data_IF_460344343734
#
_entry.id   IF_460344343734
#
_cell.length_a   1.000
_cell.length_b   1.000
_cell.length_c   1.000
_cell.angle_alpha   90.00
_cell.angle_beta   90.00
_cell.angle_gamma   90.00
#
_symmetry.space_group_name_H-M   'P 1'
#
loop_
_entity.id
_entity.type
_entity.pdbx_description
1 polymer ?
#
# COMPACT_ATOMS: atom_id res chain seq x y z
N UNK A 1 -16.89 30.03 -11.39
CA UNK A 1 -18.56 29.28 -10.72
C UNK A 1 -18.16 27.34 -10.92
N UNK A 2 -17.57 27.30 -11.81
CA UNK A 2 -17.17 25.94 -12.45
C UNK A 2 -16.67 24.85 -11.04
N UNK A 3 -15.47 25.34 -10.50
CA UNK A 3 -14.71 24.38 -10.01
C UNK A 3 -14.80 24.21 -8.85
N UNK A 4 -15.42 25.60 -7.88
CA UNK A 4 -16.39 24.78 -6.56
C UNK A 4 -17.63 23.95 -6.66
N UNK A 5 -18.35 23.57 -7.56
CA UNK A 5 -19.65 23.15 -7.68
C UNK A 5 -18.49 21.61 -8.30
N UNK A 6 -17.71 21.53 -8.97
CA UNK A 6 -17.44 19.99 -9.11
C UNK A 6 -16.89 19.51 -7.98
N UNK A 7 -15.95 20.16 -7.24
CA UNK A 7 -15.36 19.72 -6.21
C UNK A 7 -16.28 19.07 -4.96
N UNK A 8 -17.31 19.91 -4.66
CA UNK A 8 -18.77 19.41 -3.62
C UNK A 8 -19.03 18.38 -3.99
N UNK A 9 -19.74 18.57 -5.41
CA UNK A 9 -20.30 16.95 -6.01
C UNK A 9 -19.40 16.15 -6.09
N UNK A 10 -17.52 15.71 -6.23
CA UNK A 10 -16.53 14.84 -5.90
C UNK A 10 -17.10 14.37 -4.60
N UNK A 11 -16.61 15.10 -3.24
CA UNK A 11 -17.14 14.91 -1.71
C UNK A 11 -18.10 14.12 -1.49
N UNK A 12 -19.57 15.16 -2.21
CA UNK A 12 -20.79 14.10 -1.75
C UNK A 12 -20.84 12.51 -2.21
N UNK A 13 -20.16 12.72 -3.59
CA UNK A 13 -20.02 11.27 -3.97
C UNK A 13 -19.21 10.19 -3.13
N UNK A 14 -17.81 10.98 -2.61
CA UNK A 14 -16.96 9.69 -2.27
C UNK A 14 -17.36 9.68 -0.43
N UNK A 15 -17.99 10.83 -0.12
CA UNK A 15 -18.95 10.34 1.06
C UNK A 15 -20.52 8.91 0.51
N UNK A 16 -20.66 9.42 -0.01
CA UNK A 16 -21.89 8.02 -0.56
C UNK A 16 -21.14 6.91 -0.51
N UNK A 17 -19.79 6.71 -1.18
CA UNK A 17 -19.29 5.18 -1.27
C UNK A 17 -18.63 4.58 0.16
N UNK A 18 -18.16 6.15 0.66
CA UNK A 18 -17.72 5.55 2.02
C UNK A 18 -18.77 5.22 2.86
N UNK A 19 -20.18 5.67 2.99
CA UNK A 19 -21.03 4.76 3.90
C UNK A 19 -21.54 3.78 2.88
N UNK A 20 -21.73 3.48 1.75
CA UNK A 20 -22.27 2.08 1.37
C UNK A 20 -21.19 1.58 0.73
N UNK A 21 -20.02 1.18 1.79
CA UNK A 21 -18.97 0.12 1.68
C UNK A 21 -19.13 -1.31 1.28
N UNK A 22 -20.17 -1.35 2.11
CA UNK A 22 -20.50 -3.25 2.15
C UNK A 22 -22.12 -3.17 1.60
N UNK A 23 -22.90 -2.11 1.56
CA UNK A 23 -24.33 -2.56 0.97
C UNK A 23 -24.13 -3.02 -0.80
N UNK A 24 -23.74 -1.71 -1.67
CA UNK A 24 -23.51 -1.89 -2.70
C UNK A 24 -22.63 -3.30 -3.26
N UNK A 25 -21.43 -3.85 -3.11
CA UNK A 25 -21.29 -4.90 -3.39
C UNK A 25 -21.73 -6.06 -3.06
N UNK A 26 -22.15 -6.12 -1.61
CA UNK A 26 -23.45 -7.19 -1.65
C UNK A 26 -24.60 -7.27 -2.42
N UNK A 27 -25.21 -6.06 -2.75
CA UNK A 27 -26.42 -5.99 -3.80
C UNK A 27 -26.11 -6.50 -4.92
N UNK A 28 -24.75 -6.35 -5.57
CA UNK A 28 -23.76 -6.74 -6.94
C UNK A 28 -23.42 -8.32 -6.71
N UNK A 29 -22.98 -9.02 -5.41
CA UNK A 29 -22.30 -10.01 -5.39
C UNK A 29 -23.38 -11.17 -5.04
N UNK A 30 -24.57 -10.70 -4.35
CA UNK A 30 -25.36 -11.63 -3.60
C UNK A 30 -26.36 -12.36 -5.04
N UNK A 31 -26.57 -11.36 -5.74
CA UNK A 31 -27.28 -12.22 -7.12
C UNK A 31 -26.57 -12.93 -7.96
N UNK A 32 -25.04 -12.54 -8.15
CA UNK A 32 -24.29 -13.49 -9.08
C UNK A 32 -23.71 -14.54 -7.99
N UNK A 33 -23.64 -14.67 -7.33
CA UNK A 33 -24.00 -16.12 -6.29
C UNK A 33 -24.99 -16.66 -6.23
N UNK A 34 -26.36 -16.26 -5.94
CA UNK A 34 -27.45 -16.85 -6.26
C UNK A 34 -27.73 -17.60 -7.44
N UNK A 35 -27.47 -16.86 -8.76
CA UNK A 35 -27.37 -17.53 -10.28
C UNK A 35 -26.27 -18.08 -10.00
N UNK A 36 -25.01 -18.29 -9.54
CA UNK A 36 -23.74 -19.34 -9.42
C UNK A 36 -24.53 -20.78 -8.63
N UNK A 37 -25.70 -20.52 -7.55
CA UNK A 37 -26.09 -21.78 -6.77
C UNK A 37 -27.23 -22.20 -7.68
N UNK A 38 -28.08 -21.89 -8.72
CA UNK A 38 -28.64 -21.98 -9.91
C UNK A 38 -28.20 -22.36 -10.93
N UNK A 39 -26.65 -22.74 -10.82
CA UNK A 39 -25.99 -23.38 -12.08
C UNK A 39 -26.27 -22.63 -13.26
N UNK A 40 -26.06 -21.11 -13.40
CA UNK A 40 -26.01 -20.34 -14.46
C UNK A 40 -24.66 -20.09 -14.48
N UNK A 41 -24.22 -20.94 -15.69
CA UNK A 41 -23.13 -20.84 -16.48
C UNK A 41 -22.11 -19.38 -16.58
N UNK A 42 -22.75 -18.48 -16.58
CA UNK A 42 -22.57 -17.11 -16.83
C UNK A 42 -21.93 -16.56 -15.32
N UNK A 43 -22.22 -16.79 -14.06
CA UNK A 43 -22.14 -16.87 -13.05
C UNK A 43 -20.71 -16.77 -12.49
N UNK A 44 -20.82 -18.44 -13.01
CA UNK A 44 -19.30 -18.99 -12.57
C UNK A 44 -18.06 -18.62 -13.06
N UNK A 45 -18.29 -17.68 -14.40
CA UNK A 45 -17.41 -16.57 -15.16
C UNK A 45 -16.58 -15.11 -14.29
N UNK A 46 -17.62 -15.38 -13.10
CA UNK A 46 -17.64 -14.23 -12.40
C UNK A 46 -16.54 -14.59 -11.29
N UNK A 47 -16.63 -15.41 -10.50
CA UNK A 47 -16.31 -15.98 -9.24
C UNK A 47 -14.98 -17.57 -9.74
N UNK A 48 -14.96 -17.89 -11.01
CA UNK A 48 -13.75 -18.70 -11.16
C UNK A 48 -12.58 -18.24 -12.18
N UNK A 49 -11.39 -18.38 -12.17
CA UNK A 49 -10.84 -18.63 -13.27
C UNK A 49 -11.42 -19.25 -14.80
N UNK A 50 -11.00 -18.66 -15.72
CA UNK A 50 -11.38 -19.06 -17.19
C UNK A 50 -10.47 -19.56 -18.19
N UNK A 51 -10.86 -20.19 -19.38
CA UNK A 51 -9.72 -20.20 -19.96
C UNK A 51 -8.87 -21.44 -20.19
N UNK A 52 -9.72 -22.45 -19.02
CA UNK A 52 -9.19 -23.87 -19.12
C UNK A 52 -8.38 -24.89 -20.18
N UNK A 53 -7.44 -24.97 -20.32
CA UNK A 53 -6.65 -26.25 -21.76
C UNK A 53 -7.05 -27.42 -21.61
N UNK A 54 -7.09 -28.50 -22.43
CA UNK A 54 -6.86 -29.39 -22.56
C UNK A 54 -5.65 -30.52 -21.39
N UNK A 55 -4.68 -29.70 -21.19
CA UNK A 55 -3.74 -30.28 -20.70
C UNK A 55 -3.90 -30.20 -19.48
N UNK A 56 -5.02 -29.23 -19.05
CA UNK A 56 -4.92 -28.75 -17.60
C UNK A 56 -4.50 -27.07 -16.97
N UNK A 57 -4.11 -26.71 -17.92
CA UNK A 57 -3.58 -25.30 -17.61
C UNK A 57 -4.19 -24.51 -18.22
N UNK A 58 -4.29 -22.96 -17.86
CA UNK A 58 -5.05 -21.85 -18.52
C UNK A 58 -4.52 -21.03 -19.50
N UNK A 59 -4.92 -20.56 -20.30
CA UNK A 59 -4.65 -19.11 -20.76
C UNK A 59 -5.98 -17.93 -20.53
N UNK A 60 -5.47 -16.52 -21.16
CA UNK A 60 -6.02 -15.85 -21.09
C UNK A 60 -7.30 -15.72 -21.58
N UNK A 61 -8.36 -15.20 -21.22
CA UNK A 61 -9.80 -14.80 -21.52
C UNK A 61 -9.98 -13.69 -21.53
N UNK A 62 -11.62 -12.69 -22.20
CA UNK A 62 -12.15 -12.08 -21.96
C UNK A 62 -13.06 -12.44 -20.84
N UNK A 63 -13.14 -13.13 -20.05
CA UNK A 63 -14.17 -13.65 -19.02
C UNK A 63 -13.22 -13.37 -17.55
N UNK A 64 -12.14 -12.65 -17.73
CA UNK A 64 -10.67 -12.77 -16.42
C UNK A 64 -11.33 -11.22 -16.28
N UNK A 65 -12.23 -10.37 -17.51
CA UNK A 65 -12.46 -8.59 -16.62
C UNK A 65 -13.57 -8.87 -15.99
N UNK A 66 -14.37 -9.98 -16.00
CA UNK A 66 -15.57 -10.06 -15.37
C UNK A 66 -15.25 -10.89 -13.56
N UNK A 67 -14.09 -11.61 -13.71
CA UNK A 67 -13.27 -12.33 -12.97
C UNK A 67 -12.80 -10.77 -11.98
N UNK A 68 -11.96 -10.13 -12.64
CA UNK A 68 -11.43 -8.31 -12.14
C UNK A 68 -12.77 -7.80 -11.20
N UNK A 69 -13.81 -7.33 -11.90
CA UNK A 69 -14.92 -6.70 -11.72
C UNK A 69 -15.20 -7.59 -10.49
N UNK A 70 -15.74 -8.75 -10.37
CA UNK A 70 -16.37 -9.61 -9.02
C UNK A 70 -15.44 -9.22 -7.93
N UNK A 71 -14.39 -9.46 -8.26
CA UNK A 71 -12.96 -9.56 -7.13
C UNK A 71 -12.49 -8.12 -6.95
N UNK A 72 -13.15 -7.25 -7.44
CA UNK A 72 -12.64 -5.74 -7.23
C UNK A 72 -14.41 -5.47 -6.18
N UNK A 73 -15.57 -6.10 -6.09
CA UNK A 73 -16.33 -5.76 -5.56
C UNK A 73 -15.89 -6.58 -4.23
N UNK A 74 -15.53 -7.86 -4.17
CA UNK A 74 -15.07 -8.73 -3.37
C UNK A 74 -14.15 -8.11 -2.26
N UNK A 75 -12.91 -7.27 -2.81
CA UNK A 75 -12.34 -6.68 -1.58
C UNK A 75 -12.48 -5.45 -0.77
N UNK A 76 -13.53 -4.94 -1.74
CA UNK A 76 -14.28 -3.76 -1.37
C UNK A 76 -15.15 -4.09 0.08
N UNK A 77 -15.88 -5.18 -0.52
CA UNK A 77 -16.70 -5.68 1.08
C UNK A 77 -16.03 -5.73 1.88
N UNK A 78 -15.15 -7.09 1.58
CA UNK A 78 -14.08 -7.73 2.82
C UNK A 78 -13.23 -6.72 3.48
N UNK A 79 -12.88 -5.72 3.08
CA UNK A 79 -11.77 -4.05 3.71
C UNK A 79 -12.79 -3.62 4.44
N UNK A 80 -14.04 -3.54 4.26
CA UNK A 80 -15.54 -2.40 4.86
C UNK A 80 -15.80 -3.72 5.97
N UNK A 81 -16.25 -4.67 5.80
CA UNK A 81 -16.87 -6.00 6.54
C UNK A 81 -15.33 -6.24 7.81
N UNK A 82 -14.30 -6.10 7.23
CA UNK A 82 -13.20 -6.74 7.95
C UNK A 82 -12.76 -5.36 9.15
N UNK A 83 -12.85 -3.99 8.48
CA UNK A 83 -12.49 -3.22 9.17
C UNK A 83 -13.87 -2.72 10.35
N UNK A 84 -15.15 -2.42 10.11
CA UNK A 84 -16.11 -2.80 10.87
C UNK A 84 -16.02 -3.64 11.52
N UNK A 85 -16.76 -5.12 11.49
CA UNK A 85 -17.21 -5.75 12.42
C UNK A 85 -15.86 -6.63 13.05
N UNK A 86 -14.51 -6.41 12.96
CA UNK A 86 -13.54 -7.18 13.52
C UNK A 86 -12.43 -5.65 13.87
N UNK A 87 -11.92 -5.35 12.66
CA UNK A 87 -10.45 -4.04 13.48
C UNK A 87 -10.71 -3.20 14.33
N UNK A 88 -12.09 -2.43 14.00
CA UNK A 88 -12.66 -1.39 14.45
C UNK A 88 -12.41 -1.95 15.86
N UNK A 89 -13.43 -3.05 16.55
CA UNK A 89 -13.77 -3.76 17.53
C UNK A 89 -12.95 -4.17 18.29
N UNK A 90 -11.63 -4.29 17.63
CA UNK A 90 -10.23 -4.76 18.08
C UNK A 90 -9.26 -4.01 18.56
N UNK A 91 -9.38 -2.53 17.61
CA UNK A 91 -9.12 -0.82 18.36
C UNK A 91 -9.64 -1.17 20.17
N UNK A 92 -11.15 -1.19 19.58
CA UNK A 92 -11.41 -0.97 21.20
C UNK A 92 -10.98 -1.73 22.26
N UNK A 93 -11.08 -3.07 21.83
CA UNK A 93 -10.57 -3.75 22.84
C UNK A 93 -9.10 -4.03 23.14
N UNK A 94 -8.42 -3.63 22.17
CA UNK A 94 -6.66 -3.29 22.09
C UNK A 94 -6.12 -1.71 23.31
N UNK A 95 -7.89 -0.99 23.11
CA UNK A 95 -7.30 0.27 23.80
C UNK A 95 -6.49 1.40 22.66
N UNK A 96 -6.27 1.24 21.66
CA UNK A 96 -6.34 2.16 21.51
C UNK A 96 -6.60 3.64 21.30
N UNK A 97 -6.27 4.77 21.14
CA UNK A 97 -6.51 6.12 21.53
C UNK A 97 -7.21 6.31 20.39
N UNK A 98 -8.84 7.09 20.79
CA UNK A 98 -10.05 7.66 20.14
C UNK A 98 -9.86 7.84 18.52
N UNK A 99 -8.55 9.08 18.56
CA UNK A 99 -8.66 9.59 17.02
C UNK A 99 -8.23 8.72 16.14
N UNK A 100 -7.09 7.41 16.31
CA UNK A 100 -5.94 6.57 16.01
C UNK A 100 -6.80 5.49 15.42
N UNK A 101 -7.75 5.07 15.85
CA UNK A 101 -8.63 3.72 15.61
C UNK A 101 -9.20 3.75 14.18
N UNK A 102 -9.62 4.30 13.62
CA UNK A 102 -9.87 4.38 12.32
C UNK A 102 -8.25 4.14 11.28
N UNK A 103 -7.75 4.98 11.73
CA UNK A 103 -5.61 4.53 10.74
C UNK A 103 -5.41 2.90 11.51
N UNK A 104 -5.67 2.67 12.53
CA UNK A 104 -5.76 1.39 13.07
C UNK A 104 -5.90 0.48 12.70
N UNK A 105 -7.04 0.26 11.81
CA UNK A 105 -8.45 -0.88 10.97
C UNK A 105 -7.52 -0.47 9.78
N UNK A 106 -7.61 0.51 9.27
CA UNK A 106 -6.55 0.59 7.54
C UNK A 106 -5.47 0.11 7.57
N UNK A 107 -4.56 0.62 8.61
CA UNK A 107 -3.31 -0.08 8.11
C UNK A 107 -3.04 -1.62 9.06
N UNK A 108 -4.21 -2.15 9.93
CA UNK A 108 -4.60 -4.01 9.81
C UNK A 108 -4.84 -4.44 9.03
N UNK A 109 -6.00 -3.72 7.92
CA UNK A 109 -6.53 -4.48 6.71
C UNK A 109 -5.57 -4.63 6.25
N UNK A 110 -4.57 -3.81 5.68
CA UNK A 110 -3.12 -3.69 5.10
C UNK A 110 -2.40 -4.76 5.30
N UNK A 111 -1.84 -5.11 6.76
CA UNK A 111 -1.14 -6.18 7.21
C UNK A 111 -1.78 -7.28 7.16
N UNK A 112 -3.13 -7.48 6.94
CA UNK A 112 -3.64 -8.98 6.47
C UNK A 112 -3.20 -9.19 5.02
N UNK A 113 -4.03 -8.31 4.29
CA UNK A 113 -3.71 -8.44 2.72
C UNK A 113 -2.33 -8.83 2.09
N UNK A 114 -1.41 -7.61 2.43
CA UNK A 114 -0.14 -7.63 2.15
C UNK A 114 0.68 -9.07 2.73
N UNK A 115 0.23 -9.59 3.74
CA UNK A 115 1.12 -10.83 4.70
C UNK A 115 0.35 -12.09 3.57
N UNK A 116 -0.94 -12.21 3.14
CA UNK A 116 -1.68 -13.26 2.18
C UNK A 116 -1.28 -13.32 0.98
N UNK A 117 -0.55 -11.92 0.40
CA UNK A 117 -0.38 -11.80 -0.70
C UNK A 117 1.11 -11.85 -1.06
N UNK A 118 1.93 -11.44 -0.22
CA UNK A 118 3.37 -11.84 -0.57
C UNK A 118 3.83 -13.21 0.03
N UNK A 119 3.03 -13.74 1.19
CA UNK A 119 2.95 -15.20 1.07
C UNK A 119 2.94 -16.17 0.13
N UNK A 120 1.88 -15.56 -0.36
CA UNK A 120 1.25 -16.57 -1.45
C UNK A 120 2.21 -16.63 -3.07
N UNK A 121 3.15 -14.73 -3.14
CA UNK A 121 3.85 -14.81 -4.06
C UNK A 121 5.13 -14.99 -3.92
N UNK A 122 5.28 -15.08 -2.75
CA UNK A 122 6.60 -15.95 -2.20
C UNK A 122 6.97 -16.98 -2.47
N UNK A 123 5.54 -18.00 -1.96
CA UNK A 123 5.20 -19.18 -2.43
C UNK A 123 5.65 -19.60 -3.76
N UNK A 124 4.87 -19.16 -4.95
CA UNK A 124 4.85 -19.39 -6.51
C UNK A 124 6.48 -18.82 -6.61
N UNK A 125 6.91 -17.82 -6.22
CA UNK A 125 8.18 -17.07 -6.76
C UNK A 125 9.48 -18.49 -6.07
N UNK A 126 9.57 -18.70 -4.94
CA UNK A 126 10.10 -19.66 -4.68
C UNK A 126 10.47 -21.10 -5.50
N UNK A 127 9.08 -21.29 -5.38
CA UNK A 127 9.57 -22.69 -6.56
C UNK A 127 9.61 -22.58 -8.00
N UNK A 128 9.77 -21.49 -8.26
CA UNK A 128 10.36 -20.87 -10.06
C UNK A 128 11.48 -20.82 -10.57
N UNK A 129 11.61 -21.29 -11.38
CA UNK A 129 13.16 -21.00 -11.61
C UNK A 129 13.80 -19.80 -11.62
N UNK A 130 13.17 -18.58 -11.65
CA UNK A 130 13.06 -16.73 -11.62
C UNK A 130 13.68 -17.03 -10.17
N UNK A 131 13.78 -18.11 -9.10
CA UNK A 131 14.02 -16.90 -8.12
C UNK A 131 15.49 -16.92 -7.95
N UNK A 132 16.33 -18.12 -8.65
CA UNK A 132 17.78 -17.63 -8.40
C UNK A 132 18.08 -16.89 -10.03
N UNK A 133 17.70 -17.21 -10.90
CA UNK A 133 18.13 -16.93 -12.47
C UNK A 133 17.22 -15.27 -13.11
N UNK A 134 17.53 -14.42 -13.31
CA UNK A 134 16.71 -13.73 -13.61
C UNK A 134 16.41 -14.23 -15.08
N UNK A 135 17.32 -14.74 -16.14
CA UNK A 135 16.67 -15.04 -17.59
C UNK A 135 15.62 -15.95 -17.61
N UNK A 136 15.31 -16.75 -17.03
CA UNK A 136 14.26 -17.36 -16.62
C UNK A 136 12.68 -16.48 -16.68
N UNK A 137 12.98 -15.30 -16.73
CA UNK A 137 11.94 -14.30 -17.27
C UNK A 137 11.39 -14.12 -18.55
N UNK A 138 12.73 -14.67 -19.56
CA UNK A 138 12.47 -14.01 -20.65
C UNK A 138 12.77 -15.25 -21.86
N UNK A 139 13.63 -16.64 -21.18
CA UNK A 139 13.57 -17.89 -21.67
C UNK A 139 12.08 -18.62 -21.91
N UNK A 140 12.14 -18.95 -23.03
CA UNK A 140 10.41 -19.52 -23.34
C UNK A 140 9.26 -18.69 -23.81
N UNK A 141 9.82 -17.14 -23.53
CA UNK A 141 8.81 -16.16 -23.95
C UNK A 141 8.33 -16.69 -25.26
N UNK A 142 6.88 -17.01 -25.62
CA UNK A 142 5.78 -16.15 -25.00
C UNK A 142 5.67 -17.44 -23.67
N UNK A 143 5.25 -17.05 -22.42
CA UNK A 143 4.88 -17.94 -21.57
C UNK A 143 3.16 -17.91 -21.17
N UNK A 144 2.18 -18.46 -22.21
CA UNK A 144 1.06 -18.01 -22.22
C UNK A 144 -0.42 -19.50 -21.78
N UNK A 145 0.50 -20.24 -21.44
CA UNK A 145 0.10 -21.29 -20.59
C UNK A 145 0.19 -21.40 -19.24
N UNK A 146 -0.90 -21.09 -18.07
CA UNK A 146 -0.45 -20.70 -17.24
C UNK A 146 -0.89 -21.77 -16.15
N UNK A 147 -0.05 -22.20 -14.42
CA UNK A 147 -1.25 -22.97 -13.60
C UNK A 147 -2.07 -22.29 -13.19
N UNK A 148 -3.11 -23.07 -12.73
CA UNK A 148 -4.16 -22.68 -12.21
C UNK A 148 -4.40 -21.66 -11.34
N UNK A 149 -3.03 -21.96 -10.14
CA UNK A 149 -3.17 -21.37 -8.65
C UNK A 149 -2.11 -19.88 -9.10
N UNK A 150 -1.30 -20.23 -10.02
CA UNK A 150 -1.15 -18.65 -10.15
C UNK A 150 -1.54 -17.98 -11.16
N UNK A 151 -2.60 -18.43 -11.89
CA UNK A 151 -3.44 -17.31 -12.70
C UNK A 151 -4.30 -17.13 -11.77
N UNK A 152 -5.30 -17.39 -10.77
CA UNK A 152 -5.82 -17.18 -9.79
C UNK A 152 -5.21 -15.87 -9.19
N UNK A 153 -3.50 -16.62 -8.44
CA UNK A 153 -2.76 -14.84 -7.68
C UNK A 153 -3.11 -14.15 -8.22
N UNK A 154 -2.31 -14.27 -9.71
CA UNK A 154 -2.21 -12.84 -10.23
C UNK A 154 -3.27 -12.54 -10.71
N UNK A 155 -4.43 -12.62 -10.69
CA UNK A 155 -5.98 -11.55 -11.19
C UNK A 155 -6.43 -11.23 -9.66
N UNK A 156 -6.01 -11.96 -8.79
CA UNK A 156 -6.75 -11.22 -7.41
C UNK A 156 -5.70 -10.17 -7.26
N UNK A 157 -4.43 -10.21 -7.23
CA UNK A 157 -3.50 -9.04 -7.24
C UNK A 157 -3.84 -8.08 -8.26
N UNK A 158 -4.67 -8.22 -9.33
CA UNK A 158 -4.81 -7.25 -10.30
C UNK A 158 -6.00 -6.84 -10.00
N UNK A 159 -7.11 -7.59 -9.29
CA UNK A 159 -8.30 -7.11 -9.00
C UNK A 159 -7.50 -6.02 -7.89
N UNK A 160 -7.41 -6.42 -6.79
CA UNK A 160 -7.06 -5.53 -5.16
C UNK A 160 -6.46 -4.20 -6.28
N UNK A 161 -5.29 -4.19 -6.84
CA UNK A 161 -4.53 -3.35 -7.45
C UNK A 161 -5.79 -2.17 -8.12
N UNK A 162 -6.69 -2.94 -8.49
CA UNK A 162 -7.81 -2.26 -9.61
C UNK A 162 -8.47 -1.13 -7.97
N UNK A 163 -8.87 -1.77 -7.25
CA UNK A 163 -9.47 -1.56 -5.85
C UNK A 163 -8.94 -0.47 -5.12
N UNK A 164 -7.11 -0.22 -5.45
CA UNK A 164 -6.71 1.04 -4.50
C UNK A 164 -7.17 2.24 -4.66
N UNK A 165 -7.31 2.89 -6.23
CA UNK A 165 -7.11 4.25 -6.21
C UNK A 165 -9.03 4.44 -5.66
N UNK A 166 -9.62 3.01 -6.07
CA UNK A 166 -11.37 3.83 -5.12
C UNK A 166 -11.00 4.08 -3.24
N UNK A 167 -10.28 3.22 -3.11
CA UNK A 167 -9.89 3.32 -1.66
C UNK A 167 -9.30 5.04 -1.17
N UNK A 168 -8.51 4.92 -2.15
CA UNK A 168 -7.69 6.25 -1.94
C UNK A 168 -8.74 7.53 -2.13
N UNK A 169 -9.90 7.23 -3.31
CA UNK A 169 -10.70 8.62 -2.72
C UNK A 169 -11.44 8.40 -1.55
N UNK A 170 -11.64 7.34 -1.40
CA UNK A 170 -12.94 7.51 0.32
C UNK A 170 -12.25 7.79 1.75
N UNK A 171 -10.98 7.53 1.56
CA UNK A 171 -10.09 7.56 2.94
C UNK A 171 -9.49 8.79 3.00
N UNK A 172 -9.06 9.49 4.11
CA UNK A 172 -8.65 10.56 4.37
C UNK A 172 -7.91 11.06 3.89
N UNK A 173 -7.49 12.44 2.86
CA UNK A 173 -6.74 12.59 2.10
C UNK A 173 -5.20 12.61 3.21
N UNK A 174 -4.53 12.21 2.22
CA UNK A 174 -3.07 12.56 2.44
C UNK A 174 -2.34 13.50 1.81
N UNK A 175 -1.42 13.59 2.16
CA UNK A 175 0.16 15.19 2.06
C UNK A 175 0.79 14.47 0.72
N UNK A 176 1.18 13.32 0.47
CA UNK A 176 1.21 12.64 -0.72
C UNK A 176 0.69 12.08 -2.05
N UNK A 177 -0.65 12.32 -1.89
CA UNK A 177 -1.46 11.89 -2.60
C UNK A 177 -1.46 11.80 -4.24
N UNK A 178 -1.12 12.93 -4.91
CA UNK A 178 -0.42 12.85 -5.72
C UNK A 178 0.47 11.81 -6.47
N UNK A 179 1.44 11.72 -5.50
CA UNK A 179 2.93 10.75 -5.82
C UNK A 179 1.69 9.75 -5.82
N UNK A 180 1.61 9.36 -4.49
CA UNK A 180 0.37 7.62 -4.95
C UNK A 180 -0.64 7.87 -5.89
N UNK A 181 -1.07 8.54 -6.39
CA UNK A 181 -2.15 8.47 -7.48
C UNK A 181 -1.09 8.07 -8.61
N UNK A 182 -0.08 8.85 -9.33
CA UNK A 182 0.73 8.36 -10.75
C UNK A 182 1.35 6.99 -9.94
N UNK A 183 1.93 6.74 -8.51
CA UNK A 183 2.03 5.22 -8.42
C UNK A 183 0.79 4.26 -8.74
N UNK A 184 -0.32 4.53 -8.42
CA UNK A 184 -0.79 3.85 -8.86
C UNK A 184 -1.63 3.63 -10.54
N UNK A 185 -1.41 4.49 -10.59
CA UNK A 185 -1.74 4.75 -12.48
C UNK A 185 -0.86 3.67 -13.03
N UNK A 186 0.67 4.04 -12.79
CA UNK A 186 1.73 3.66 -13.51
C UNK A 186 1.86 2.34 -12.77
N UNK A 187 1.27 1.73 -11.88
CA UNK A 187 1.28 0.16 -11.36
C UNK A 187 0.30 -0.39 -12.47
N UNK A 188 -0.72 0.05 -12.30
CA UNK A 188 -1.70 -0.65 -13.32
C UNK A 188 -1.63 -1.02 -14.52
N UNK A 189 -0.76 0.53 -15.10
CA UNK A 189 -0.18 0.28 -16.66
C UNK A 189 0.25 -1.21 -16.49
N UNK A 190 1.56 -1.34 -15.59
CA UNK A 190 2.40 -2.42 -15.53
C UNK A 190 1.72 -3.88 -15.46
N UNK A 191 0.94 -3.88 -14.79
CA UNK A 191 0.53 -5.34 -14.01
C UNK A 191 -0.34 -5.59 -15.30
N UNK A 192 -1.43 -4.56 -15.69
CA UNK A 192 -2.11 -4.53 -17.26
C UNK A 192 -1.52 -5.25 -18.03
N UNK A 193 -0.07 -4.47 -18.72
CA UNK A 193 0.70 -5.09 -19.55
C UNK A 193 1.27 -6.42 -19.30
N UNK A 194 1.80 -6.90 -17.98
CA UNK A 194 2.49 -7.77 -18.05
C UNK A 194 1.51 -8.92 -17.93
N UNK A 195 0.59 -8.32 -17.77
CA UNK A 195 -0.57 -9.90 -18.16
C UNK A 195 -1.37 -9.57 -19.66
N UNK A 196 -0.82 -8.71 -20.36
CA UNK A 196 -1.61 -8.61 -21.91
C UNK A 196 -0.48 -8.96 -22.42
N UNK A 197 0.80 -8.79 -22.03
CA UNK A 197 2.24 -9.40 -22.53
C UNK A 197 3.15 -10.85 -22.30
N UNK A 198 2.08 -11.78 -21.65
CA UNK A 198 2.98 -12.82 -21.18
C UNK A 198 4.22 -12.50 -20.17
N UNK A 199 4.21 -11.26 -19.28
CA UNK A 199 5.26 -11.04 -18.68
C UNK A 199 5.48 -11.48 -17.17
N UNK A 200 3.80 -12.25 -16.91
CA UNK A 200 3.27 -12.60 -15.55
C UNK A 200 4.43 -13.02 -14.36
N UNK A 201 5.43 -13.75 -15.12
CA UNK A 201 6.60 -14.07 -13.96
C UNK A 201 7.57 -13.04 -13.56
N UNK A 202 7.67 -11.90 -14.54
CA UNK A 202 8.12 -10.85 -13.86
C UNK A 202 7.52 -9.78 -13.34
N UNK A 203 6.18 -9.88 -13.29
CA UNK A 203 5.10 -9.12 -12.52
C UNK A 203 4.97 -9.57 -11.32
N UNK A 204 5.24 -11.33 -11.16
CA UNK A 204 5.10 -11.75 -9.94
C UNK A 204 6.36 -11.50 -8.89
N UNK A 205 7.75 -11.15 -9.50
CA UNK A 205 8.94 -10.74 -9.30
C UNK A 205 8.50 -9.32 -8.23
N UNK A 206 7.97 -8.53 -9.32
CA UNK A 206 7.38 -7.11 -9.04
C UNK A 206 6.65 -6.78 -7.28
N UNK A 207 5.73 -7.81 -7.35
CA UNK A 207 4.36 -8.21 -6.54
C UNK A 207 5.66 -8.04 -5.38
N UNK A 208 6.01 -9.51 -5.31
CA UNK A 208 6.89 -10.35 -4.08
C UNK A 208 8.31 -9.32 -3.66
N UNK A 209 8.68 -8.19 -4.48
CA UNK A 209 9.15 -7.60 -4.29
C UNK A 209 8.38 -6.00 -3.49
N UNK A 210 7.40 -5.84 -3.70
CA UNK A 210 6.88 -4.15 -3.39
C UNK A 210 5.77 -4.84 -1.94
N UNK A 211 5.67 -5.86 -2.09
CA UNK A 211 4.48 -5.91 -1.15
C UNK A 211 5.26 -6.62 0.55
N UNK A 212 6.59 -7.04 0.59
CA UNK A 212 7.45 -7.61 2.00
C UNK A 212 7.31 -5.89 2.85
N UNK A 213 8.31 -5.24 2.32
CA UNK A 213 8.26 -3.37 2.81
C UNK A 213 6.88 -2.90 3.20
N UNK A 214 5.81 -3.26 2.21
CA UNK A 214 3.94 -2.90 2.80
C UNK A 214 3.81 -2.97 4.01
N UNK A 215 3.96 -4.32 4.31
CA UNK A 215 3.83 -5.80 5.33
C UNK A 215 4.33 -4.87 7.00
N UNK A 216 5.57 -4.74 6.35
CA UNK A 216 6.32 -4.51 7.39
C UNK A 216 6.08 -2.85 7.97
N UNK A 217 5.88 -1.84 7.06
CA UNK A 217 5.55 -0.69 7.42
C UNK A 217 3.80 -0.10 8.05
N UNK A 218 3.04 -0.98 7.07
CA UNK A 218 1.75 -1.35 7.91
C UNK A 218 1.78 -1.58 9.70
N UNK A 219 2.52 -2.77 9.39
CA UNK A 219 3.13 -3.02 10.76
C UNK A 219 3.67 -2.35 11.50
N UNK A 220 4.41 -1.60 11.61
CA UNK A 220 4.64 -1.12 12.51
C UNK A 220 4.12 0.17 12.86
N UNK A 221 3.47 0.91 11.56
CA UNK A 221 2.48 1.74 11.63
C UNK A 221 1.20 1.25 12.69
N UNK A 222 0.51 -0.12 13.13
CA UNK A 222 -0.23 -0.59 13.38
C UNK A 222 0.78 -0.78 15.02
N UNK A 223 1.45 -0.90 14.96
CA UNK A 223 2.18 -1.25 16.75
C UNK A 223 2.57 0.42 17.17
N UNK A 224 2.95 1.14 16.60
CA UNK A 224 2.81 2.81 17.26
C UNK A 224 1.59 2.82 17.44
N UNK A 225 0.52 2.86 16.61
CA UNK A 225 -1.01 2.80 17.38
C UNK A 225 -1.19 2.24 18.84
N UNK A 226 -0.39 0.89 18.82
CA UNK A 226 -0.58 0.17 20.10
C UNK A 226 -0.02 0.87 21.45
N UNK A 227 0.92 1.41 21.22
CA UNK A 227 2.44 1.92 21.79
C UNK A 227 3.52 0.65 22.27
N UNK A 228 3.26 0.05 21.41
CA UNK A 228 4.46 -0.79 21.60
C UNK A 228 5.82 -0.27 21.03
N UNK A 229 6.43 0.53 21.28
CA UNK A 229 7.63 1.10 20.96
C UNK A 229 8.91 0.45 20.54
N UNK A 230 9.23 -0.47 21.66
CA UNK A 230 10.52 -1.42 21.11
C UNK A 230 9.76 -2.25 19.74
N UNK A 231 9.18 -3.04 19.55
CA UNK A 231 8.60 -3.97 18.85
C UNK A 231 8.71 -2.88 17.67
N UNK A 232 7.92 -1.94 17.91
CA UNK A 232 7.62 -1.24 16.62
C UNK A 232 9.14 -0.62 16.00
N UNK A 233 9.95 -0.41 16.68
CA UNK A 233 11.49 0.30 16.33
C UNK A 233 11.49 -0.97 15.17
N UNK A 234 11.87 -2.12 16.07
CA UNK A 234 12.39 -3.35 15.56
C UNK A 234 11.58 -3.48 13.89
N UNK A 235 10.62 -3.77 14.26
CA UNK A 235 9.64 -3.71 12.58
C UNK A 235 10.44 -2.50 11.74
N UNK A 236 10.27 -1.42 12.20
CA UNK A 236 10.49 -0.43 11.12
C UNK A 236 12.17 -0.73 10.84
N UNK A 237 13.17 -0.98 11.41
CA UNK A 237 14.16 -1.51 10.67
C UNK A 237 13.93 -1.91 10.11
N UNK A 238 13.70 -3.77 10.22
CA UNK A 238 13.46 -4.85 9.46
C UNK A 238 12.45 -3.95 8.13
N UNK A 239 11.54 -3.28 8.17
CA UNK A 239 11.22 -2.51 7.07
C UNK A 239 11.82 -1.77 6.26
N UNK A 240 13.04 -1.04 6.80
CA UNK A 240 14.26 -0.27 6.29
C UNK A 240 15.34 -1.01 5.45
N UNK A 241 15.57 -2.25 6.29
CA UNK A 241 16.08 -3.11 5.61
C UNK A 241 15.94 -3.78 4.12
N UNK A 242 14.00 -4.44 4.26
CA UNK A 242 13.29 -4.90 3.37
C UNK A 242 13.71 -3.55 2.36
N UNK A 243 12.83 -2.79 2.03
CA UNK A 243 13.15 -1.72 1.34
C UNK A 243 14.04 -1.27 0.49
N UNK A 244 15.43 -1.58 1.40
CA UNK A 244 16.66 -1.51 0.58
C UNK A 244 17.01 -2.50 -0.22
N UNK A 245 16.93 -3.91 0.30
CA UNK A 245 16.85 -4.85 -0.46
C UNK A 245 15.98 -5.11 -1.68
N UNK A 246 14.92 -5.16 -1.21
CA UNK A 246 13.87 -5.37 -2.15
C UNK A 246 13.30 -4.70 -3.07
N UNK A 247 13.56 -2.96 -2.96
CA UNK A 247 12.96 -2.23 -3.72
C UNK A 247 13.51 -1.40 -4.68
N UNK A 248 14.88 -1.19 -3.98
CA UNK A 248 16.24 -0.34 -4.37
C UNK A 248 17.19 -1.32 -5.25
N UNK A 249 17.34 -2.67 -4.31
CA UNK A 249 18.50 -3.47 -5.30
C UNK A 249 17.78 -4.18 -5.92
N UNK A 250 16.99 -5.32 -5.42
CA UNK A 250 15.75 -6.36 -6.04
C UNK A 250 15.56 -5.60 -7.41
N UNK A 251 14.58 -4.73 -7.01
CA UNK A 251 13.93 -4.26 -8.35
C UNK A 251 14.77 -3.25 -9.61
N UNK A 252 15.63 -3.11 -8.87
CA UNK A 252 16.71 -2.75 -9.99
C UNK A 252 16.96 -3.88 -10.80
N UNK A 253 17.40 -4.93 -10.52
CA UNK A 253 18.06 -5.87 -10.81
C UNK A 253 16.51 -6.91 -12.15
N UNK A 254 15.63 -6.50 -11.36
CA UNK A 254 14.82 -6.60 -12.43
C UNK A 254 14.60 -5.75 -14.31
N UNK A 255 14.85 -4.42 -13.47
CA UNK A 255 15.12 -3.53 -14.30
C UNK A 255 16.25 -3.88 -15.80
N UNK A 256 17.23 -4.06 -14.83
CA UNK A 256 18.37 -4.54 -15.54
C UNK A 256 18.16 -5.51 -16.63
N UNK A 257 17.18 -6.54 -15.59
CA UNK A 257 17.05 -7.95 -16.60
C UNK A 257 16.09 -7.13 -18.18
N UNK A 258 14.94 -6.52 -17.68
CA UNK A 258 14.57 -6.17 -18.26
C UNK A 258 14.72 -5.46 -19.62
N UNK A 259 15.82 -4.36 -19.29
CA UNK A 259 16.63 -4.11 -20.59
C UNK A 259 17.81 -4.84 -21.32
N UNK A 260 18.79 -5.85 -20.57
CA UNK A 260 19.01 -6.76 -21.42
C UNK A 260 18.97 -8.10 -21.95
N UNK A 261 18.06 -8.57 -21.05
CA UNK A 261 18.30 -10.37 -21.35
C UNK A 261 17.17 -10.62 -22.35
N UNK A 262 15.85 -9.96 -22.82
CA UNK A 262 15.24 -10.10 -23.96
C UNK A 262 15.66 -10.05 -25.03
N UNK A 263 17.31 -9.53 -25.47
CA UNK A 263 17.61 -9.56 -26.57
C UNK A 263 18.65 -10.82 -27.06
N UNK A 264 19.15 -11.39 -25.84
CA UNK A 264 19.37 -12.42 -25.59
C UNK A 264 18.26 -13.76 -25.79
N UNK A 265 17.26 -13.44 -24.91
CA UNK A 265 16.37 -15.23 -24.80
C UNK A 265 15.45 -14.98 -25.73
N UNK A 266 14.61 -13.70 -26.26
CA UNK A 266 13.65 -13.73 -27.08
C UNK A 266 13.82 -13.89 -27.89
N UNK A 267 13.31 -14.74 -28.58
CA UNK A 267 13.32 -15.77 -29.85
C UNK A 267 12.76 -14.38 -31.12
N UNK A 268 12.46 -13.24 -31.26
CA UNK A 268 11.21 -12.86 -32.09
C UNK A 268 11.01 -11.68 -31.49
N UNK A 269 11.18 -10.42 -31.62
CA UNK A 269 10.71 -9.21 -31.36
C UNK A 269 9.29 -8.92 -31.71
N UNK A 270 8.37 -9.62 -31.95
CA UNK A 270 6.89 -9.31 -32.86
C UNK A 270 5.74 -9.20 -32.32
N UNK A 271 4.81 -8.42 -33.03
CA UNK A 271 3.08 -8.89 -32.62
C UNK A 271 2.96 -9.74 -33.56
N UNK A 272 2.34 -10.60 -32.33
CA UNK A 272 1.64 -12.00 -33.29
C UNK A 272 0.30 -12.55 -31.97
N UNK A 273 -0.46 -11.59 -31.90
CA UNK A 273 -1.50 -12.23 -30.67
C UNK A 273 -2.04 -13.70 -30.70
N UNK A 274 -1.84 -13.91 -32.03
CA UNK A 274 -2.74 -15.46 -32.75
C UNK A 274 -1.56 -16.73 -31.57
N UNK A 275 -0.16 -16.27 -32.03
CA UNK A 275 0.64 -17.05 -31.57
C UNK A 275 1.14 -16.81 -30.08
N UNK A 276 0.93 -15.60 -29.53
CA UNK A 276 1.18 -15.13 -27.82
C UNK A 276 2.13 -14.53 -28.16
N UNK A 277 2.78 -13.45 -29.18
CA UNK A 277 3.57 -12.88 -29.34
C UNK A 277 3.12 -11.60 -29.22
N UNK A 278 3.50 -10.71 -27.83
CA UNK A 278 3.13 -9.81 -27.74
C UNK A 278 4.26 -8.57 -27.25
N UNK A 279 5.28 -8.98 -27.92
CA UNK A 279 6.46 -8.26 -27.25
C UNK A 279 7.15 -7.85 -28.74
N UNK A 280 6.83 -6.61 -28.95
CA UNK A 280 8.31 -5.70 -30.05
C UNK A 280 8.84 -4.98 -29.69
N UNK A 281 9.29 -4.35 -30.19
CA UNK A 281 10.55 -3.72 -29.46
C UNK A 281 9.91 -2.47 -29.37
N UNK A 282 8.86 -1.74 -29.47
CA UNK A 282 8.29 -0.29 -28.84
C UNK A 282 7.93 -0.79 -27.65
N UNK A 283 7.22 -2.31 -27.36
CA UNK A 283 6.82 -2.69 -25.92
C UNK A 283 7.86 -2.30 -25.10
N UNK A 284 8.71 -3.16 -25.42
CA UNK A 284 10.32 -3.11 -24.58
C UNK A 284 10.39 -2.02 -23.97
N UNK A 285 10.54 -1.30 -24.57
CA UNK A 285 10.62 0.70 -24.07
C UNK A 285 9.34 1.10 -23.32
N UNK A 286 7.91 0.64 -23.42
CA UNK A 286 6.99 1.38 -22.95
C UNK A 286 7.42 0.65 -21.55
N UNK A 287 7.31 -0.55 -21.27
CA UNK A 287 7.39 -1.10 -19.95
C UNK A 287 8.93 -0.71 -19.16
N UNK A 288 9.67 -0.37 -19.91
CA UNK A 288 10.86 -0.29 -19.02
C UNK A 288 10.99 1.07 -18.75
N UNK A 289 10.54 2.06 -19.46
CA UNK A 289 9.71 3.64 -18.99
C UNK A 289 9.26 3.83 -17.91
N UNK A 290 7.90 2.57 -17.98
CA UNK A 290 6.72 2.89 -16.87
C UNK A 290 7.39 1.87 -15.41
N UNK A 291 8.46 0.96 -15.69
CA UNK A 291 9.13 0.34 -14.69
C UNK A 291 10.38 1.71 -13.92
N UNK A 292 11.21 2.22 -14.59
CA UNK A 292 11.92 3.53 -14.65
C UNK A 292 10.89 4.41 -13.81
N UNK A 293 9.82 4.92 -14.06
CA UNK A 293 9.10 5.55 -13.30
C UNK A 293 8.71 5.03 -11.85
N UNK A 294 8.35 4.18 -11.63
CA UNK A 294 8.17 3.31 -10.81
C UNK A 294 9.52 3.48 -9.76
N UNK A 295 10.75 3.50 -10.15
CA UNK A 295 11.82 3.49 -9.74
C UNK A 295 11.89 4.64 -9.43
N UNK A 296 11.71 5.66 -9.58
CA UNK A 296 11.96 7.06 -9.38
C UNK A 296 11.14 7.77 -8.11
N UNK A 297 9.97 6.98 -8.35
CA UNK A 297 8.91 7.08 -6.59
C UNK A 297 9.78 6.24 -5.65
N UNK A 298 10.17 4.83 -6.04
CA UNK A 298 11.04 4.58 -4.94
C UNK A 298 12.35 5.54 -4.88
N UNK A 299 12.62 5.91 -5.56
CA UNK A 299 14.25 6.77 -4.78
C UNK A 299 13.44 7.43 -4.04
N UNK A 300 12.19 8.68 -4.35
CA UNK A 300 11.93 9.36 -3.97
C UNK A 300 11.83 9.26 -2.34
N UNK A 301 10.62 8.15 -2.27
CA UNK A 301 10.04 7.66 -0.65
C UNK A 301 11.47 6.83 -0.18
N UNK A 302 12.46 6.33 -1.01
CA UNK A 302 13.94 5.97 -0.18
C UNK A 302 14.64 7.47 0.29
N UNK A 303 14.44 8.63 -0.52
CA UNK A 303 15.02 9.85 0.56
C UNK A 303 14.47 10.51 1.40
N UNK A 304 12.90 10.11 1.33
CA UNK A 304 12.16 10.40 2.65
C UNK A 304 12.38 9.52 4.16
N UNK A 305 12.36 8.05 3.77
CA UNK A 305 13.05 6.92 4.85
C UNK A 305 14.49 7.09 5.78
N UNK A 306 15.32 7.32 4.51
CA UNK A 306 16.80 8.04 4.69
C UNK A 306 16.25 8.71 5.98
N UNK A 307 15.68 10.32 5.47
CA UNK A 307 15.43 11.48 6.24
C UNK A 307 14.68 11.06 7.39
N UNK A 308 14.04 10.09 7.84
CA UNK A 308 13.51 10.28 8.90
C UNK A 308 14.47 8.99 10.05
N UNK A 309 15.37 8.13 9.36
CA UNK A 309 16.24 7.47 10.33
C UNK A 309 17.21 8.60 10.34
N UNK A 310 17.86 9.47 9.69
CA UNK A 310 18.67 10.53 9.84
C UNK A 310 18.32 10.97 11.24
N UNK A 311 17.17 11.51 11.43
CA UNK A 311 16.34 12.60 12.10
C UNK A 311 16.57 12.09 13.38
N UNK A 312 16.17 10.00 13.50
CA UNK A 312 16.21 9.36 14.52
C UNK A 312 17.25 9.23 15.22
N UNK A 313 18.34 9.20 14.61
CA UNK A 313 20.07 8.80 15.08
C UNK A 313 20.67 10.18 15.17
N UNK A 314 20.18 11.24 14.53
CA UNK A 314 20.90 12.68 15.45
C UNK A 314 20.49 13.63 16.42
N UNK A 315 19.55 12.74 17.76
CA UNK A 315 19.14 13.22 18.59
C UNK A 315 18.25 14.61 18.67
N UNK A 316 17.80 15.19 17.53
CA UNK A 316 17.39 16.18 17.31
C UNK A 316 15.27 15.83 17.32
N UNK A 317 15.59 15.80 19.04
CA UNK A 317 14.34 16.06 19.40
C UNK A 317 13.27 14.51 18.81
N UNK A 318 13.10 13.60 19.52
CA UNK A 318 11.91 12.04 18.94
C UNK A 318 10.46 13.20 19.30
N UNK A 319 10.01 13.82 18.14
CA UNK A 319 8.81 14.58 18.00
C UNK A 319 8.37 13.87 16.57
N UNK A 320 7.43 12.92 16.34
CA UNK A 320 7.30 11.93 15.45
C UNK A 320 7.15 12.42 13.86
N UNK A 321 7.20 13.13 13.57
CA UNK A 321 6.71 13.97 11.85
C UNK A 321 6.31 12.78 10.94
N UNK A 322 6.33 11.51 11.61
CA UNK A 322 5.75 10.61 10.56
C UNK A 322 4.04 9.81 11.36
N UNK A 323 4.02 10.18 12.29
CA UNK A 323 2.83 9.34 13.40
C UNK A 323 1.78 10.66 13.79
N UNK A 324 2.74 11.73 13.80
CA UNK A 324 2.16 13.38 14.43
C UNK A 324 1.33 14.11 13.02
N UNK A 325 1.30 13.58 11.89
CA UNK A 325 1.17 14.24 10.08
C UNK A 325 -0.04 13.61 10.21
N UNK A 326 -0.74 12.80 10.77
CA UNK A 326 -2.00 12.26 11.22
C UNK A 326 -3.42 13.01 12.00
N UNK A 327 -2.01 13.33 13.03
CA UNK A 327 -3.02 14.01 14.47
C UNK A 327 -3.07 15.44 14.31
N UNK A 328 -2.92 16.16 13.48
CA UNK A 328 -3.50 17.92 13.32
C UNK A 328 -4.96 17.74 12.83
N UNK A 329 -5.55 17.27 12.56
CA UNK A 329 -6.90 17.62 12.12
C UNK A 329 -8.27 16.89 12.81
N UNK A 330 -8.26 16.17 13.78
CA UNK A 330 -9.04 16.25 15.07
C UNK A 330 -9.41 16.79 15.99
N UNK A 331 -8.37 17.60 16.22
CA UNK A 331 -8.76 18.52 17.85
C UNK A 331 -9.36 19.84 17.34
N UNK A 332 -10.93 19.50 16.95
CA UNK A 332 -12.18 20.56 17.15
C UNK A 332 -12.79 19.93 17.93
N UNK A 333 -12.93 19.73 18.90
CA UNK A 333 -14.29 19.95 20.24
C UNK A 333 -13.77 20.53 21.17
N UNK A 334 -14.84 21.74 21.29
CA UNK A 334 -14.60 21.99 22.60
C UNK A 334 -15.29 21.76 24.21
N UNK A 335 -14.69 22.15 24.96
CA UNK A 335 -15.57 21.65 26.79
C UNK A 335 -15.12 20.54 26.55
N UNK A 336 -14.39 20.73 28.28
CA UNK A 336 -14.43 19.87 29.49
C UNK A 336 -13.35 19.96 30.34
N UNK A 337 -13.32 21.40 31.13
CA UNK A 337 -12.31 21.22 32.16
C UNK A 337 -11.83 20.94 33.78
N UNK A 338 -12.85 19.94 33.86
CA UNK A 338 -12.73 18.96 34.62
C UNK A 338 -11.90 17.81 35.29
N UNK A 339 -11.02 17.39 34.56
CA UNK A 339 -9.89 16.28 34.76
C UNK A 339 -8.77 16.53 35.09
N UNK A 340 -7.78 18.07 34.97
CA UNK A 340 -7.05 18.59 35.49
C UNK A 340 -6.46 18.82 37.13
N UNK A 341 -7.71 18.38 37.37
CA UNK A 341 -7.33 18.86 39.14
C UNK A 341 -6.92 17.93 40.13
N UNK A 342 -6.36 16.82 39.74
CA UNK A 342 -6.50 15.96 40.56
C UNK A 342 -5.19 15.06 40.88
N UNK A 343 -4.27 15.70 40.11
CA UNK A 343 -2.95 14.94 39.63
C UNK A 343 -1.66 15.96 40.75
N UNK A 344 -2.25 17.45 41.02
CA UNK A 344 -1.38 17.82 41.38
C UNK A 344 -1.15 17.96 42.83
N UNK A 345 -1.92 17.03 43.71
CA UNK A 345 -1.92 16.92 45.02
C UNK A 345 -0.20 16.55 45.51
N UNK A 346 0.69 15.89 44.89
CA UNK A 346 1.84 15.39 45.76
C UNK A 346 3.15 15.98 45.65
N UNK A 347 3.67 16.83 45.05
CA UNK A 347 4.73 17.39 44.70
C UNK A 347 4.99 18.78 45.53
N UNK A 348 6.45 18.85 45.88
CA UNK A 348 6.77 20.31 46.87
C UNK A 348 7.07 21.11 45.88
N UNK A 349 6.95 22.63 46.37
CA UNK A 349 6.98 23.36 45.31
C UNK A 349 8.75 23.71 44.71
N UNK A 350 8.94 24.27 44.17
CA UNK A 350 10.34 24.68 43.79
C UNK A 350 11.01 25.86 44.28
N UNK A 351 11.75 25.86 45.11
CA UNK A 351 12.76 26.53 45.34
C UNK A 351 13.18 27.66 44.32
N UNK A 352 12.77 28.70 44.45
CA UNK A 352 13.40 30.45 43.53
C UNK A 352 14.87 30.36 44.04
N UNK A 353 15.46 30.43 42.59
CA UNK A 353 17.03 30.54 43.10
C UNK A 353 17.31 32.70 42.58
N UNK A 354 17.36 33.06 43.65
CA UNK A 354 17.90 34.66 43.06
C UNK A 354 18.61 34.75 41.92
N UNK A 355 18.82 35.61 40.92
CA UNK A 355 19.69 35.70 40.29
C UNK A 355 20.72 36.79 40.28
N UNK A 356 21.83 36.50 40.82
CA UNK A 356 22.83 37.53 40.94
C UNK A 356 23.02 38.38 39.69
N UNK A 357 23.09 39.77 40.87
CA UNK A 357 22.52 41.59 40.10
C UNK A 357 24.10 41.61 39.50
N UNK A 358 24.24 41.92 38.25
CA UNK A 358 25.79 42.45 37.45
C UNK A 358 26.09 43.31 38.73
N UNK A 359 27.37 43.68 37.79
CA UNK A 359 28.52 44.72 38.76
C UNK A 359 27.95 46.15 38.63
N UNK A 360 27.27 46.42 37.82
CA UNK A 360 26.89 47.41 36.76
C UNK A 360 25.24 47.95 37.34
N UNK A 361 24.56 46.71 37.87
CA UNK A 361 23.34 47.46 38.82
C UNK A 361 23.50 47.55 40.16
N UNK A 362 24.28 46.94 40.32
CA UNK A 362 25.04 47.29 42.00
C UNK A 362 25.16 48.87 41.97
N UNK A 363 25.84 49.16 40.66
CA UNK A 363 26.84 50.44 41.24
C UNK A 363 25.32 52.00 40.72
N UNK A 364 24.46 51.28 40.01
CA UNK A 364 23.38 52.07 39.58
C UNK A 364 22.41 52.59 41.01
N UNK A 365 22.21 51.32 41.72
CA UNK A 365 21.54 51.28 42.65
C UNK A 365 22.10 51.68 43.90
N UNK A 366 23.59 52.04 44.10
CA UNK A 366 24.02 52.90 44.98
C UNK A 366 23.75 54.24 44.60
N UNK A 367 24.05 54.97 43.03
CA UNK A 367 23.56 56.56 43.08
C UNK A 367 22.55 56.52 43.43
N UNK A 368 21.08 55.88 43.24
CA UNK A 368 19.75 56.47 43.37
C UNK A 368 19.51 56.63 44.94
N UNK A 369 20.24 56.43 45.61
CA UNK A 369 20.57 56.16 47.00
C UNK A 369 20.81 57.62 48.04
N UNK A 370 20.95 57.64 46.96
CA UNK A 370 21.56 59.65 47.74
C UNK A 370 20.89 60.79 46.91
#
# INVERSE_FOLDING_TARGET
MSDTCIVENDRKLADFFNRHQIDLPVKIILPILIGHFLHLDICDKFIYISGRLPNGLYKKSLWDIAFLFFYFLVFTFLRAAAMEYVLKPMSVYLKVPRGKKLRFAEQSWLVIYYSISFGSGLAIFYNSPTWNDTSYFWRNYPVWELKGYFKYYYLLQFAFWIQQPFVLQIEAPRKDYTEYMVHHINTLLLISLSYCCNFTGVGNAVFVSMDLPDVLLCLAKTLHYLGYGLICDATFLAMVISWMYTRVYYYGRIIYSTYTEPDVYVPQFKLDPVHGFWFPHFVKYIILILMLGLYILIIFWTLMICKVVYRLVSNTGITDVRSDDEDESDETDPANPVQKASNNLLAPPPIKRKRALSKSEQIRNYAARR
#
